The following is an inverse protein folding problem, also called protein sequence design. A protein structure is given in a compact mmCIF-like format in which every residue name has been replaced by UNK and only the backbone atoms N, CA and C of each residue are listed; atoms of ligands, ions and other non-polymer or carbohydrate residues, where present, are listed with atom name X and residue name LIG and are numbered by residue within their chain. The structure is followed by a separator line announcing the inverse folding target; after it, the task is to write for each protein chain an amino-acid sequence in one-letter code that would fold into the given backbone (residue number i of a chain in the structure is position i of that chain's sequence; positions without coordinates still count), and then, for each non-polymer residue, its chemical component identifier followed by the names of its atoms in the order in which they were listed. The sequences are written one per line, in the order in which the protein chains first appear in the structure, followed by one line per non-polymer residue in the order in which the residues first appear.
data_IF_299183286522
#
_entry.id   IF_299183286522
#
_cell.length_a   1.000
_cell.length_b   1.000
_cell.length_c   1.000
_cell.angle_alpha   90.00
_cell.angle_beta   90.00
_cell.angle_gamma   90.00
#
_symmetry.space_group_name_H-M   'P 1'
#
loop_
_entity.id
_entity.type
_entity.pdbx_description
1 polymer ?
#
# COMPACT_ATOMS: atom_id res chain seq x y z
N UNK A 1 46.65 23.94 -43.83
CA UNK A 1 46.48 23.10 -42.82
C UNK A 1 45.08 22.94 -42.41
N UNK A 2 44.45 22.50 -42.50
CA UNK A 2 43.86 21.98 -40.98
C UNK A 2 42.63 22.58 -40.15
N UNK A 3 41.43 22.06 -40.69
CA UNK A 3 40.48 21.48 -39.82
C UNK A 3 40.00 22.16 -38.29
N UNK A 4 38.75 22.46 -38.08
CA UNK A 4 37.79 21.13 -37.89
C UNK A 4 36.76 22.43 -37.88
N UNK A 5 35.22 21.76 -38.93
CA UNK A 5 34.08 21.15 -38.21
C UNK A 5 33.33 22.15 -37.43
N UNK A 6 32.45 21.96 -37.16
CA UNK A 6 30.82 21.80 -38.19
C UNK A 6 29.27 22.37 -37.27
N UNK A 7 28.75 22.93 -38.17
CA UNK A 7 27.76 22.81 -38.14
C UNK A 7 26.59 23.31 -37.01
N UNK A 8 26.01 23.75 -36.62
CA UNK A 8 24.88 24.19 -35.97
C UNK A 8 23.44 24.97 -36.67
N UNK A 9 23.37 23.59 -37.21
CA UNK A 9 21.53 23.52 -37.67
C UNK A 9 21.03 23.23 -36.87
N UNK A 10 19.78 23.26 -36.12
CA UNK A 10 18.47 23.14 -36.97
C UNK A 10 17.56 23.63 -36.28
N UNK A 11 16.72 25.37 -36.48
CA UNK A 11 15.66 25.61 -35.57
C UNK A 11 14.12 24.99 -35.47
N UNK A 12 13.59 25.10 -34.54
CA UNK A 12 12.27 24.75 -34.62
C UNK A 12 11.91 23.57 -33.49
N UNK A 13 10.44 24.44 -32.67
CA UNK A 13 9.42 24.90 -32.51
C UNK A 13 8.74 25.24 -31.38
N UNK A 14 8.52 26.01 -30.92
CA UNK A 14 7.14 26.94 -30.05
C UNK A 14 6.37 25.45 -29.98
N UNK A 15 5.88 25.65 -28.77
CA UNK A 15 4.35 25.27 -27.78
C UNK A 15 4.11 25.63 -26.76
N UNK A 16 3.63 26.76 -25.95
CA UNK A 16 3.07 26.15 -24.48
C UNK A 16 2.35 24.89 -24.65
N UNK A 17 2.19 24.01 -23.79
CA UNK A 17 1.30 23.24 -23.31
C UNK A 17 1.10 23.82 -22.30
N UNK A 18 -0.30 24.73 -22.23
CA UNK A 18 -1.17 24.75 -20.80
C UNK A 18 -2.07 23.51 -21.48
N UNK A 19 -2.28 21.97 -20.34
CA UNK A 19 -2.81 20.83 -20.73
C UNK A 19 -3.19 20.86 -18.95
N UNK A 20 -4.52 20.55 -19.00
CA UNK A 20 -5.34 20.29 -17.63
C UNK A 20 -4.56 18.85 -17.54
N UNK A 21 -4.15 18.39 -16.54
CA UNK A 21 -3.65 17.04 -16.04
C UNK A 21 -5.03 16.40 -15.58
N UNK A 22 -5.72 15.92 -16.71
CA UNK A 22 -6.73 15.27 -16.30
C UNK A 22 -6.14 13.53 -16.12
N UNK A 23 -6.63 13.00 -15.05
CA UNK A 23 -6.61 11.84 -13.56
C UNK A 23 -6.33 10.49 -14.71
N UNK A 24 -5.68 10.57 -15.87
CA UNK A 24 -5.63 9.34 -16.94
C UNK A 24 -4.31 8.90 -17.13
N UNK A 25 -3.40 9.44 -16.66
CA UNK A 25 -1.72 9.56 -16.59
C UNK A 25 -1.09 8.32 -15.86
N UNK A 26 -2.04 8.14 -14.94
CA UNK A 26 -1.38 7.00 -13.02
C UNK A 26 -1.57 5.95 -13.84
N UNK A 27 -2.30 5.20 -14.74
CA UNK A 27 -2.41 3.34 -14.55
C UNK A 27 -1.65 3.09 -15.26
N UNK A 28 -0.57 2.85 -15.44
CA UNK A 28 0.50 2.13 -15.89
C UNK A 28 1.85 1.66 -15.28
N UNK A 29 2.24 2.30 -14.18
CA UNK A 29 3.35 2.23 -13.55
C UNK A 29 2.57 0.66 -12.46
N UNK A 30 1.50 0.56 -12.18
CA UNK A 30 1.38 0.15 -11.03
C UNK A 30 0.73 -1.76 -11.71
N UNK A 31 1.24 -1.86 -13.10
CA UNK A 31 1.47 -3.57 -13.36
C UNK A 31 1.93 -4.60 -12.24
N UNK A 32 1.21 -5.15 -10.89
CA UNK A 32 1.10 -6.51 -11.04
C UNK A 32 1.78 -6.89 -10.38
N UNK A 33 1.89 -6.84 -8.54
CA UNK A 33 2.59 -8.28 -7.92
C UNK A 33 0.82 -8.47 -7.34
N UNK A 34 0.29 -8.11 -7.65
CA UNK A 34 -0.96 -8.87 -6.78
C UNK A 34 -2.27 -8.82 -8.14
N UNK A 35 -3.06 -9.81 -8.71
CA UNK A 35 -3.87 -9.78 -9.82
C UNK A 35 -5.55 -9.79 -8.99
N UNK A 36 -6.95 -9.36 -9.58
CA UNK A 36 -7.40 -9.19 -8.98
C UNK A 36 -8.06 -11.37 -8.68
N UNK A 37 -7.80 -11.74 -9.96
CA UNK A 37 -7.76 -13.50 -9.81
C UNK A 37 -7.06 -14.09 -8.95
N UNK A 38 -5.92 -13.35 -8.66
CA UNK A 38 -4.76 -14.24 -7.56
C UNK A 38 -5.56 -14.47 -6.20
N UNK A 39 -5.10 -15.47 -5.24
CA UNK A 39 -5.42 -15.30 -3.95
C UNK A 39 -5.18 -14.46 -2.97
N UNK A 40 -5.27 -13.43 -2.10
CA UNK A 40 -5.57 -12.47 -1.88
C UNK A 40 -4.22 -12.55 -0.39
N UNK A 41 -3.62 -11.73 -0.55
CA UNK A 41 -1.98 -11.61 0.07
C UNK A 41 -2.45 -11.95 1.47
N UNK A 42 -3.64 -11.31 1.72
CA UNK A 42 -3.74 -11.43 3.28
C UNK A 42 -4.19 -12.89 4.11
N UNK A 43 -3.91 -13.86 3.23
CA UNK A 43 -4.16 -15.74 3.63
C UNK A 43 -5.65 -16.07 4.07
N UNK A 44 -6.77 -15.35 3.52
CA UNK A 44 -8.03 -15.94 3.51
C UNK A 44 -8.62 -16.63 2.40
N UNK A 45 -7.72 -17.35 1.94
CA UNK A 45 -8.18 -18.31 0.37
C UNK A 45 -9.21 -17.75 -0.71
N UNK A 46 -9.97 -16.54 0.24
CA UNK A 46 -10.43 -16.13 -1.10
C UNK A 46 -9.38 -15.52 -2.67
N UNK A 47 -9.76 -14.72 -3.75
CA UNK A 47 -9.65 -14.13 -4.41
C UNK A 47 -9.44 -12.56 -4.21
N UNK A 48 -8.30 -11.86 -4.20
CA UNK A 48 -8.01 -10.05 -3.99
C UNK A 48 -9.33 -9.24 -4.35
N UNK A 49 -9.65 -9.75 -5.80
CA UNK A 49 -11.02 -8.97 -6.06
C UNK A 49 -12.32 -8.85 -4.80
N UNK A 50 -12.52 -10.17 -4.02
CA UNK A 50 -13.81 -10.55 -3.32
C UNK A 50 -12.96 -10.24 -1.97
N UNK A 51 -11.67 -10.33 -1.59
CA UNK A 51 -11.24 -10.11 -0.06
C UNK A 51 -10.85 -8.00 0.03
N UNK A 52 -9.50 -8.14 -0.10
CA UNK A 52 -9.11 -6.64 0.04
C UNK A 52 -8.76 -5.82 -0.93
N UNK A 53 -9.21 -6.05 -2.22
CA UNK A 53 -9.46 -4.86 -3.36
C UNK A 53 -10.28 -3.94 -3.51
N UNK A 54 -11.43 -4.56 -2.66
CA UNK A 54 -12.42 -3.14 -2.50
C UNK A 54 -12.16 -2.09 -1.55
N UNK A 55 -11.56 -2.60 -0.36
CA UNK A 55 -10.94 -1.80 0.48
C UNK A 55 -9.35 -0.86 -0.22
N UNK A 56 -8.45 -1.45 -0.46
CA UNK A 56 -7.31 -0.88 -1.21
C UNK A 56 -7.63 -0.01 -2.00
N UNK A 57 -8.33 -0.51 -2.72
CA UNK A 57 -8.56 0.69 -3.64
C UNK A 57 -9.89 1.64 -3.76
N UNK A 58 -10.69 1.60 -2.30
CA UNK A 58 -10.94 2.34 -1.90
C UNK A 58 -13.10 2.46 -1.99
N UNK A 59 -13.41 1.04 -2.46
CA UNK A 59 -14.52 0.78 -2.65
C UNK A 59 -15.56 0.70 -1.60
N UNK A 60 -14.89 0.23 -0.64
CA UNK A 60 -15.20 -0.55 0.79
C UNK A 60 -14.55 0.59 1.79
N UNK A 61 -14.94 0.43 3.33
CA UNK A 61 -14.20 0.95 4.25
C UNK A 61 -14.56 -0.59 5.08
N UNK A 62 -12.90 -0.62 5.68
CA UNK A 62 -13.21 -1.32 6.57
C UNK A 62 -14.28 -1.82 8.09
N UNK A 63 -14.72 -2.57 8.08
CA UNK A 63 -15.44 -3.07 9.44
C UNK A 63 -15.16 -3.05 10.66
N UNK A 64 -14.18 -3.89 10.86
CA UNK A 64 -13.34 -3.97 11.59
C UNK A 64 -11.68 -3.51 11.64
N UNK A 65 -10.97 -3.96 13.08
CA UNK A 65 -9.33 -3.32 13.00
C UNK A 65 -8.55 -4.61 12.22
N UNK A 66 -9.18 -5.53 12.24
CA UNK A 66 -8.68 -7.17 11.89
C UNK A 66 -8.50 -6.89 10.10
N UNK A 67 -9.99 -6.07 9.64
CA UNK A 67 -10.03 -6.21 8.15
C UNK A 67 -9.04 -5.35 7.52
N UNK A 68 -8.98 -4.28 8.44
CA UNK A 68 -7.75 -2.96 8.60
C UNK A 68 -6.65 -3.53 8.23
N UNK A 69 -6.23 -4.29 9.11
CA UNK A 69 -5.16 -5.03 9.36
C UNK A 69 -4.43 -5.93 7.77
N UNK A 70 -5.22 -6.66 7.48
CA UNK A 70 -5.46 -7.65 6.12
C UNK A 70 -5.00 -7.06 5.05
N UNK A 71 -6.03 -5.41 4.77
CA UNK A 71 -5.85 -4.82 3.72
C UNK A 71 -5.01 -4.19 3.76
N UNK A 72 -4.45 -3.45 4.65
CA UNK A 72 -3.01 -2.74 5.13
C UNK A 72 -2.27 -3.76 4.56
N UNK A 73 -1.56 -5.07 4.74
CA UNK A 73 -1.23 -6.10 4.43
C UNK A 73 -1.24 -6.34 2.95
N UNK A 74 -2.19 -6.65 2.36
CA UNK A 74 -2.16 -6.46 1.39
C UNK A 74 -1.68 -5.39 -0.21
N UNK A 75 -2.16 -4.35 1.14
CA UNK A 75 -1.57 -2.95 -0.02
C UNK A 75 0.03 -2.81 0.11
N UNK A 76 0.81 -3.12 0.89
CA UNK A 76 1.96 -3.74 0.92
C UNK A 76 2.05 -4.97 -0.25
N UNK A 77 2.22 -5.18 -0.22
CA UNK A 77 2.15 -7.06 -1.02
C UNK A 77 1.80 -6.42 -2.89
N UNK A 78 0.81 -5.32 -2.39
CA UNK A 78 0.24 -4.75 -3.92
C UNK A 78 1.16 -3.65 -4.61
N UNK A 79 2.11 -2.84 -3.24
CA UNK A 79 2.86 -1.92 -3.84
C UNK A 79 1.89 -0.60 -3.57
N UNK A 80 0.48 -0.52 -2.99
CA UNK A 80 -0.15 0.71 -2.96
C UNK A 80 0.30 1.10 -1.42
N UNK A 81 1.11 2.11 -1.48
CA UNK A 81 1.38 3.10 -0.99
C UNK A 81 -0.03 4.26 -0.46
N UNK A 82 -0.28 4.46 -1.21
CA UNK A 82 -1.60 5.60 -0.89
C UNK A 82 -2.75 5.17 -0.55
N UNK A 83 -2.58 4.12 -0.50
CA UNK A 83 -3.77 3.67 0.52
C UNK A 83 -3.52 3.31 2.00
N UNK A 84 -1.90 2.88 2.29
CA UNK A 84 -1.47 3.18 3.23
C UNK A 84 -1.52 4.31 3.93
N UNK A 85 -1.23 5.11 3.10
CA UNK A 85 -0.91 6.26 3.85
C UNK A 85 -2.75 6.98 4.49
N UNK A 86 -3.88 6.98 3.38
CA UNK A 86 -4.77 6.96 3.81
C UNK A 86 -5.78 6.44 5.01
N UNK A 87 -4.84 5.13 5.31
CA UNK A 87 -5.67 4.72 6.47
C UNK A 87 -4.42 4.65 7.75
N UNK A 88 -3.82 5.34 7.40
CA UNK A 88 -2.35 6.12 9.18
C UNK A 88 -3.59 6.98 9.79
N UNK A 89 -3.28 6.68 11.09
CA UNK A 89 -3.98 7.86 11.88
C UNK A 89 -2.95 9.33 11.46
N UNK A 90 -4.05 10.20 10.97
CA UNK A 90 -2.78 11.43 11.14
C UNK A 90 -1.92 12.03 12.15
N UNK A 91 -2.19 11.28 12.98
CA UNK A 91 -1.19 12.14 14.63
C UNK A 91 0.12 11.59 14.69
N UNK A 92 0.10 9.95 13.80
CA UNK A 92 1.07 9.02 13.98
C UNK A 92 1.79 8.99 12.52
N UNK A 93 0.99 9.22 11.57
CA UNK A 93 0.93 9.05 10.56
C UNK A 93 2.41 9.99 9.72
N UNK A 94 3.70 9.43 9.19
CA UNK A 94 4.57 9.93 8.83
C UNK A 94 4.45 10.66 7.28
N UNK A 95 5.58 11.57 7.70
CA UNK A 95 4.74 12.91 6.37
C UNK A 95 5.47 12.51 5.03
N UNK A 96 6.21 11.44 4.90
CA UNK A 96 5.92 9.91 3.67
C UNK A 96 6.44 8.97 4.29
N UNK A 97 5.66 8.32 2.95
CA UNK A 97 5.56 6.66 2.94
C UNK A 97 6.58 6.14 2.14
N UNK A 98 7.83 5.95 1.95
CA UNK A 98 8.22 5.22 0.94
C UNK A 98 7.75 3.91 0.70
N UNK A 99 7.41 3.50 -0.73
CA UNK A 99 7.15 1.84 -0.77
C UNK A 99 8.03 1.10 -0.74
N UNK A 100 8.21 -0.21 0.24
CA UNK A 100 9.08 -1.06 -0.13
C UNK A 100 9.45 -1.41 -1.27
N UNK A 101 10.30 -1.23 -2.14
CA UNK A 101 10.47 -1.84 -3.35
C UNK A 101 11.36 -2.80 -3.46
N UNK A 102 11.79 -3.35 -1.89
CA UNK A 102 12.77 -4.94 -2.20
C UNK A 102 12.32 -5.85 -1.15
N UNK A 103 11.19 -5.35 -0.59
CA UNK A 103 10.20 -6.50 0.43
C UNK A 103 9.23 -7.13 -0.42
N UNK A 104 9.06 -8.69 -0.99
CA UNK A 104 8.42 -9.71 -1.13
C UNK A 104 7.58 -10.04 0.05
N UNK A 105 6.35 -9.83 0.24
CA UNK A 105 5.71 -10.53 0.91
C UNK A 105 5.06 -11.39 1.05
N UNK A 106 5.37 -12.24 1.59
CA UNK A 106 5.42 -13.82 1.40
C UNK A 106 3.64 -14.17 1.90
N UNK A 107 2.91 -14.10 2.63
CA UNK A 107 2.10 -14.35 3.62
C UNK A 107 2.01 -13.43 5.37
N UNK A 108 0.72 -13.90 5.06
CA UNK A 108 -0.25 -12.69 7.00
C UNK A 108 -0.32 -13.99 7.75
N UNK A 109 -0.21 -14.31 8.83
CA UNK A 109 -0.53 -14.85 10.59
C UNK A 109 -1.09 -13.72 11.17
N UNK A 110 -2.77 -13.88 11.68
CA UNK A 110 -3.11 -13.39 12.48
C UNK A 110 -2.81 -14.03 13.75
N UNK A 111 -2.63 -13.55 14.76
CA UNK A 111 -1.82 -14.12 15.51
C UNK A 111 -3.40 -14.32 17.05
N UNK A 112 -3.40 -12.93 16.94
CA UNK A 112 -4.77 -12.33 18.67
C UNK A 112 -5.07 -11.10 18.07
N UNK A 113 -6.60 -11.01 18.21
CA UNK A 113 -7.30 -9.45 17.75
C UNK A 113 -8.16 -9.29 19.42
N UNK A 114 -7.57 -8.16 19.66
CA UNK A 114 -8.30 -7.74 20.72
C UNK A 114 -9.02 -6.31 20.57
N UNK A 115 -10.90 -6.58 21.22
CA UNK A 115 -11.76 -5.62 20.63
C UNK A 115 -11.74 -5.09 19.19
N UNK A 116 -12.08 -4.37 18.54
CA UNK A 116 -11.63 -3.99 17.13
C UNK A 116 -13.03 -4.26 16.68
N UNK A 117 -13.90 -5.18 17.11
CA UNK A 117 -15.13 -5.31 15.97
C UNK A 117 -16.05 -3.82 15.87
N UNK A 118 -17.02 -4.26 14.83
CA UNK A 118 -17.81 -3.07 14.31
C UNK A 118 -18.72 -2.01 15.16
N UNK A 119 -18.42 -2.17 16.38
CA UNK A 119 -19.24 -1.22 17.72
C UNK A 119 -18.02 -0.97 18.74
N UNK A 120 -16.79 -1.53 18.48
CA UNK A 120 -15.45 -0.61 19.25
C UNK A 120 -15.26 0.58 18.40
N UNK A 121 -14.53 1.33 19.21
CA UNK A 121 -13.72 2.62 18.63
C UNK A 121 -11.98 2.18 18.67
N UNK A 122 -11.76 1.16 18.97
CA UNK A 122 -10.14 0.98 19.38
C UNK A 122 -10.13 -0.50 19.32
N UNK A 123 -9.16 -0.76 18.87
CA UNK A 123 -8.82 -2.52 18.70
C UNK A 123 -7.55 -2.82 18.63
N UNK A 124 -6.83 -3.70 18.83
CA UNK A 124 -5.37 -4.03 18.45
C UNK A 124 -5.14 -6.07 17.63
N UNK A 125 -4.10 -6.17 16.90
CA UNK A 125 -3.98 -7.12 16.18
C UNK A 125 -2.54 -7.12 16.21
N UNK A 126 -2.48 -8.70 16.81
CA UNK A 126 -1.15 -9.08 16.55
C UNK A 126 -0.82 -10.24 15.30
N UNK A 127 0.09 -9.65 14.73
CA UNK A 127 0.20 -10.84 13.33
C UNK A 127 1.76 -10.91 12.91
N UNK A 128 2.26 -12.02 12.13
CA UNK A 128 3.35 -12.27 11.68
C UNK A 128 3.51 -12.38 10.03
N UNK A 129 4.01 -11.05 9.49
CA UNK A 129 3.82 -11.21 8.51
C UNK A 129 5.14 -12.02 7.74
N UNK A 130 5.37 -12.62 7.08
CA UNK A 130 6.40 -13.52 6.55
C UNK A 130 6.68 -12.70 4.99
N UNK A 131 7.93 -12.67 5.33
CA UNK A 131 8.62 -11.75 3.61
C UNK A 131 9.97 -12.25 3.33
N UNK A 132 10.28 -12.06 2.23
CA UNK A 132 11.97 -11.93 1.57
C UNK A 132 12.45 -10.55 1.17
N UNK A 133 13.79 -10.01 1.88
CA UNK A 133 14.77 -8.75 0.99
C UNK A 133 15.79 -10.19 0.34
N UNK A 134 15.49 -10.22 -0.86
CA UNK A 134 16.96 -10.61 -1.86
C UNK A 134 16.93 -11.92 -1.71
N UNK A 135 17.71 -13.02 -1.31
CA UNK A 135 17.95 -14.02 -0.96
C UNK A 135 17.70 -14.16 0.86
N UNK A 136 17.49 -13.36 1.67
CA UNK A 136 16.81 -13.88 3.11
C UNK A 136 15.48 -13.81 3.12
N UNK A 137 14.78 -14.37 3.85
CA UNK A 137 13.61 -14.36 4.20
C UNK A 137 13.47 -14.26 5.62
N UNK A 138 12.45 -13.67 6.01
CA UNK A 138 12.14 -13.18 7.77
C UNK A 138 10.61 -12.94 7.92
N UNK A 139 10.53 -12.99 9.35
CA UNK A 139 9.20 -12.76 9.76
C UNK A 139 9.09 -11.56 10.83
N UNK A 140 8.70 -10.68 10.42
CA UNK A 140 7.60 -9.21 11.58
C UNK A 140 6.44 -10.03 12.33
N UNK A 141 7.28 -10.23 13.41
CA UNK A 141 6.09 -10.09 14.58
C UNK A 141 5.84 -8.55 15.34
N UNK A 142 4.36 -8.37 14.93
CA UNK A 142 3.80 -6.96 15.66
C UNK A 142 2.75 -6.65 16.16
N UNK A 143 2.51 -6.26 16.97
CA UNK A 143 0.89 -5.59 17.66
C UNK A 143 0.77 -4.05 17.64
N UNK A 144 -0.32 -4.20 16.19
CA UNK A 144 -0.92 -2.81 15.68
C UNK A 144 -1.91 -2.62 16.83
N UNK A 145 -1.92 -1.24 16.93
CA UNK A 145 -3.17 -0.54 17.14
C UNK A 145 -3.96 0.19 16.13
N UNK A 146 -5.07 0.03 16.72
CA UNK A 146 -6.49 0.76 15.76
C UNK A 146 -7.12 1.67 16.67
N UNK A 147 -7.62 2.45 15.70
CA UNK A 147 -8.53 3.68 16.53
C UNK A 147 -9.62 3.96 15.23
N UNK A 148 -11.17 4.18 15.35
CA UNK A 148 -12.06 4.69 14.47
C UNK A 148 -11.70 6.44 15.27
N UNK A 149 -11.85 6.82 13.68
CA UNK A 149 -12.22 8.49 13.96
C UNK A 149 -13.16 8.44 12.45
N UNK A 150 -13.97 9.71 12.46
CA UNK A 150 -14.82 9.81 11.70
C UNK A 150 -15.60 8.53 11.18
N UNK A 151 -15.91 7.41 11.88
CA UNK A 151 -16.61 6.41 11.63
C UNK A 151 -15.84 5.40 10.83
N UNK A 152 -14.63 5.65 10.57
CA UNK A 152 -13.57 4.71 9.88
C UNK A 152 -11.92 4.32 10.31
N UNK A 153 -11.86 3.30 10.45
CA UNK A 153 -10.32 2.42 11.55
C UNK A 153 -9.26 3.11 10.60
N UNK A 154 -8.53 3.45 11.02
CA UNK A 154 -7.26 3.93 11.10
C UNK A 154 -6.12 3.15 11.65
N UNK A 155 -5.08 2.80 11.86
CA UNK A 155 -3.86 1.81 11.68
C UNK A 155 -2.96 3.68 12.69
N UNK A 156 -2.88 3.34 14.27
CA UNK A 156 -2.47 4.33 14.95
C UNK A 156 -0.97 4.07 15.06
N UNK A 157 -0.50 2.93 16.02
CA UNK A 157 0.97 2.78 15.68
C UNK A 157 1.37 0.57 15.70
N UNK A 158 2.20 0.60 16.05
CA UNK A 158 2.24 -1.18 16.81
C UNK A 158 4.09 -0.97 17.14
N UNK A 159 4.15 -2.41 18.15
CA UNK A 159 5.10 -2.52 18.51
C UNK A 159 5.41 -3.91 17.81
N UNK A 160 7.23 -3.94 17.38
CA UNK A 160 7.92 -5.06 16.52
C UNK A 160 8.64 -5.78 17.66
N UNK A 161 8.37 -7.12 17.62
CA UNK A 161 9.37 -8.13 18.15
C UNK A 161 10.28 -8.36 17.73
#
# INVERSE_FOLDING_TARGET
MTRSATDDQNAGNMRRLTGEVTAAVFPQLWRGLVQPTDPCPCGTGESFARCCRPLVVGDRQADTAEELMRSRYSAYAAGNSEYLWRTWHPRTRPATLAPDTGIEWLGLEVVDVVAGGPDDDTGEVQFRAHYRDGRRTGTLHERSRFAVRARRWFYVDGDVD
#
